data_IF_820421300211
#
_entry.id   IF_820421300211
#
_cell.length_a   1.000
_cell.length_b   1.000
_cell.length_c   1.000
_cell.angle_alpha   90.00
_cell.angle_beta   90.00
_cell.angle_gamma   90.00
#
_symmetry.space_group_name_H-M   'P 1'
#
loop_
_entity.id
_entity.type
_entity.pdbx_description
1 polymer ?
#
# COMPACT_ATOMS: atom_id res chain seq x y z
N UNK A 1 -1.79 -40.05 -82.03
CA UNK A 1 -1.40 -39.11 -80.52
C UNK A 1 -1.96 -38.30 -80.49
N UNK A 2 -3.23 -38.39 -79.55
CA UNK A 2 -4.05 -37.22 -79.82
C UNK A 2 -3.70 -36.78 -78.01
N UNK A 3 -3.52 -35.31 -77.71
CA UNK A 3 -3.03 -34.93 -76.74
C UNK A 3 -4.44 -34.08 -76.13
N UNK A 4 -4.60 -34.60 -74.89
CA UNK A 4 -6.36 -34.00 -74.16
C UNK A 4 -5.50 -32.63 -72.95
N UNK A 5 -5.46 -31.35 -73.01
CA UNK A 5 -5.13 -30.33 -72.72
C UNK A 5 -6.48 -30.02 -71.54
N UNK A 6 -5.81 -30.84 -70.23
CA UNK A 6 -6.71 -30.32 -68.71
C UNK A 6 -6.64 -28.91 -68.79
N UNK A 7 -7.83 -28.22 -68.58
CA UNK A 7 -8.15 -27.11 -67.95
C UNK A 7 -8.33 -27.38 -66.49
N UNK A 8 -6.89 -26.71 -65.69
CA UNK A 8 -7.00 -26.75 -64.15
C UNK A 8 -8.21 -25.46 -63.98
N UNK A 9 -8.90 -25.67 -63.28
CA UNK A 9 -9.53 -24.45 -62.59
C UNK A 9 -8.96 -24.38 -61.34
N UNK A 10 -8.43 -22.89 -61.22
CA UNK A 10 -7.93 -22.61 -59.61
C UNK A 10 -9.20 -22.29 -58.76
N UNK A 11 -9.05 -23.17 -57.39
CA UNK A 11 -9.92 -22.48 -56.82
C UNK A 11 -9.53 -21.56 -55.96
N UNK A 12 -9.54 -20.35 -55.52
CA UNK A 12 -8.91 -19.76 -54.17
C UNK A 12 -9.46 -19.84 -52.90
N UNK A 13 -9.23 -20.36 -52.32
CA UNK A 13 -9.29 -20.94 -50.81
C UNK A 13 -10.31 -19.51 -50.29
N UNK A 14 -11.24 -19.81 -49.91
CA UNK A 14 -12.09 -18.54 -48.99
C UNK A 14 -11.69 -18.83 -47.43
N UNK A 15 -10.96 -19.35 -47.43
CA UNK A 15 -10.36 -19.47 -45.90
C UNK A 15 -9.29 -18.32 -45.62
N UNK A 16 -9.34 -17.30 -46.20
CA UNK A 16 -7.83 -16.26 -45.64
C UNK A 16 -8.84 -14.85 -45.59
N UNK A 17 -10.37 -14.32 -45.80
CA UNK A 17 -10.80 -13.33 -45.04
C UNK A 17 -11.57 -13.21 -43.78
N UNK A 18 -11.92 -15.16 -43.45
CA UNK A 18 -12.30 -15.32 -42.21
C UNK A 18 -11.03 -14.91 -40.75
N UNK A 19 -9.75 -15.10 -41.34
CA UNK A 19 -8.84 -15.38 -40.03
C UNK A 19 -8.39 -13.54 -39.76
N UNK A 20 -9.02 -12.81 -41.09
CA UNK A 20 -8.68 -11.60 -40.64
C UNK A 20 -9.46 -10.52 -39.79
N UNK A 21 -10.90 -10.75 -39.79
CA UNK A 21 -12.20 -10.54 -39.37
C UNK A 21 -11.93 -10.67 -37.70
N UNK A 22 -11.70 -12.10 -37.35
CA UNK A 22 -11.41 -12.24 -35.83
C UNK A 22 -10.16 -11.90 -35.56
N UNK A 23 -9.78 -11.62 -35.84
CA UNK A 23 -8.13 -11.13 -35.04
C UNK A 23 -8.35 -9.56 -35.31
N UNK A 24 -9.33 -8.66 -35.73
CA UNK A 24 -9.08 -7.46 -36.04
C UNK A 24 -10.12 -7.45 -34.75
N UNK A 25 -11.39 -7.93 -34.38
CA UNK A 25 -12.32 -8.29 -33.54
C UNK A 25 -11.73 -8.13 -31.55
N UNK A 26 -10.75 -9.40 -31.72
CA UNK A 26 -10.17 -9.51 -30.49
C UNK A 26 -9.10 -8.34 -30.18
N UNK A 27 -8.48 -7.56 -31.23
CA UNK A 27 -7.52 -6.52 -30.78
C UNK A 27 -8.23 -5.51 -30.12
N UNK A 28 -9.64 -5.11 -30.87
CA UNK A 28 -10.49 -4.07 -30.39
C UNK A 28 -10.94 -4.28 -28.99
N UNK A 29 -11.15 -5.22 -28.28
CA UNK A 29 -11.24 -6.30 -26.90
C UNK A 29 -10.13 -5.92 -26.15
N UNK A 30 -9.00 -5.77 -27.03
CA UNK A 30 -7.97 -5.70 -25.82
C UNK A 30 -7.67 -4.62 -25.04
N UNK A 31 -7.87 -3.46 -25.99
CA UNK A 31 -8.19 -1.76 -25.64
C UNK A 31 -8.76 -1.30 -24.90
N UNK A 32 -10.13 -1.68 -25.40
CA UNK A 32 -11.32 -1.66 -24.12
C UNK A 32 -11.38 -1.98 -22.98
N UNK A 33 -10.04 -3.17 -22.61
CA UNK A 33 -9.79 -3.54 -21.33
C UNK A 33 -9.04 -2.72 -20.47
N UNK A 34 -8.09 -2.14 -21.15
CA UNK A 34 -7.14 -1.27 -20.47
C UNK A 34 -7.40 0.01 -20.24
N UNK A 35 -8.92 0.51 -20.45
CA UNK A 35 -9.14 2.02 -20.30
C UNK A 35 -10.21 1.98 -18.84
N UNK A 36 -10.00 0.66 -18.32
CA UNK A 36 -11.08 0.54 -16.90
C UNK A 36 -10.40 0.25 -15.66
N UNK A 37 -9.17 0.66 -15.82
CA UNK A 37 -8.49 0.89 -14.01
C UNK A 37 -9.08 2.13 -13.47
N UNK A 38 -10.27 1.76 -12.68
CA UNK A 38 -10.80 2.51 -11.83
C UNK A 38 -10.27 4.02 -11.21
N UNK A 39 -10.43 5.09 -11.50
CA UNK A 39 -10.25 6.44 -10.63
C UNK A 39 -10.33 5.92 -9.25
N UNK A 40 -11.08 5.13 -9.00
CA UNK A 40 -10.84 4.96 -7.43
C UNK A 40 -9.95 4.30 -6.92
N UNK A 41 -8.70 3.56 -7.35
CA UNK A 41 -7.91 2.65 -6.69
C UNK A 41 -6.85 4.22 -6.29
N UNK A 42 -6.43 4.43 -7.55
CA UNK A 42 -5.63 5.90 -7.50
C UNK A 42 -6.24 7.28 -6.34
N UNK A 43 -7.30 7.28 -6.16
CA UNK A 43 -7.97 7.65 -4.92
C UNK A 43 -7.94 7.84 -3.79
N UNK A 44 -7.58 6.30 -3.35
CA UNK A 44 -7.57 5.68 -2.18
C UNK A 44 -5.72 5.64 -1.98
N UNK A 45 -4.90 5.95 -2.87
CA UNK A 45 -3.70 5.79 -2.37
C UNK A 45 -3.11 6.99 -2.51
N UNK A 46 -3.96 8.68 -2.44
CA UNK A 46 -3.48 9.76 -2.28
C UNK A 46 -3.72 10.74 -1.32
N UNK A 47 -4.70 10.27 -0.40
CA UNK A 47 -5.62 10.61 0.74
C UNK A 47 -5.17 10.10 2.07
N UNK A 48 -3.69 9.44 2.35
CA UNK A 48 -3.58 9.40 4.06
C UNK A 48 -2.16 10.25 4.65
N UNK A 49 -3.21 11.84 4.33
CA UNK A 49 -2.43 12.70 5.28
C UNK A 49 -2.69 12.51 6.90
N UNK A 50 -3.88 12.10 7.01
CA UNK A 50 -4.09 12.14 8.55
C UNK A 50 -4.34 10.49 9.13
N UNK A 51 -4.08 10.05 10.29
CA UNK A 51 -4.68 8.84 10.65
C UNK A 51 -6.06 8.65 10.61
N UNK A 52 -6.70 7.87 10.07
CA UNK A 52 -7.82 7.26 10.41
C UNK A 52 -8.85 6.63 11.55
N UNK A 53 -7.90 6.62 12.52
CA UNK A 53 -8.43 5.83 13.69
C UNK A 53 -8.19 7.05 14.56
N UNK A 54 -7.77 8.29 14.25
CA UNK A 54 -7.62 9.86 15.15
C UNK A 54 -8.66 9.75 16.19
N UNK A 55 -8.64 10.02 17.20
CA UNK A 55 -9.60 10.32 18.22
C UNK A 55 -10.97 9.26 18.76
N UNK A 56 -10.52 8.10 18.02
CA UNK A 56 -11.73 7.09 18.09
C UNK A 56 -11.26 6.51 19.56
N UNK A 57 -11.93 6.33 20.85
CA UNK A 57 -11.91 5.64 21.66
C UNK A 57 -11.35 4.58 21.65
N UNK A 58 -12.09 3.54 21.54
CA UNK A 58 -11.17 2.37 20.83
C UNK A 58 -10.22 2.01 20.04
N UNK A 59 -9.58 2.53 19.51
CA UNK A 59 -8.60 2.78 18.44
C UNK A 59 -7.63 3.15 19.39
N UNK A 60 -7.14 4.03 20.40
CA UNK A 60 -6.46 4.60 21.29
C UNK A 60 -6.03 3.76 22.04
N UNK A 61 -7.64 2.85 22.88
CA UNK A 61 -7.61 1.85 23.86
C UNK A 61 -6.65 0.53 23.28
N UNK A 62 -6.82 -0.15 22.17
CA UNK A 62 -6.28 -0.71 21.10
C UNK A 62 -4.63 -0.31 21.12
N UNK A 63 -4.50 0.68 20.37
CA UNK A 63 -3.34 1.20 20.09
C UNK A 63 -2.62 1.22 21.51
N UNK A 64 -2.95 1.52 22.48
CA UNK A 64 -2.43 1.19 24.05
C UNK A 64 -2.00 -0.17 24.21
N UNK A 65 -2.50 -0.77 23.92
CA UNK A 65 -2.01 -2.42 24.20
C UNK A 65 -1.19 -2.80 22.99
N UNK A 66 -0.97 -2.14 21.87
CA UNK A 66 -0.41 -2.79 20.73
C UNK A 66 0.99 -2.07 21.21
N UNK A 67 0.57 -0.77 21.29
CA UNK A 67 1.97 -0.22 21.98
C UNK A 67 3.21 -0.69 22.90
N UNK A 68 2.64 -0.87 24.36
CA UNK A 68 2.96 -1.70 25.63
C UNK A 68 3.52 -3.63 24.95
N UNK A 69 3.00 -3.95 23.81
CA UNK A 69 3.92 -5.00 23.27
C UNK A 69 4.53 -5.04 22.46
N UNK A 70 4.52 -4.08 21.52
CA UNK A 70 5.72 -4.30 20.02
C UNK A 70 6.45 -2.46 20.61
N UNK A 71 6.26 -1.33 21.08
CA UNK A 71 6.79 -0.66 21.55
C UNK A 71 7.89 0.25 22.43
N UNK A 72 7.07 -0.38 23.61
CA UNK A 72 7.59 0.24 25.06
C UNK A 72 8.70 -0.25 25.32
N UNK A 73 9.44 -1.26 24.80
CA UNK A 73 10.75 -1.85 25.51
C UNK A 73 12.13 -0.91 24.99
N UNK A 74 11.70 0.12 23.79
CA UNK A 74 13.14 0.96 23.38
C UNK A 74 11.69 2.41 23.45
N UNK A 75 10.70 2.66 23.36
CA UNK A 75 10.15 3.86 23.40
C UNK A 75 9.53 4.58 25.04
N UNK A 76 10.07 3.56 25.93
CA UNK A 76 9.57 3.87 27.16
C UNK A 76 7.95 3.43 27.56
N UNK A 77 7.35 3.59 28.53
CA UNK A 77 6.05 3.11 28.97
C UNK A 77 5.52 4.93 28.57
N UNK A 78 6.17 5.89 28.95
CA UNK A 78 5.77 7.29 28.51
C UNK A 78 5.94 8.02 27.11
N UNK A 79 6.38 6.88 26.30
CA UNK A 79 6.82 7.46 24.73
C UNK A 79 7.80 8.73 24.48
N UNK A 80 8.46 8.74 25.61
CA UNK A 80 9.61 9.66 25.41
C UNK A 80 11.08 9.00 25.57
N UNK A 81 11.69 8.08 24.43
CA UNK A 81 12.24 7.35 25.05
C UNK A 81 13.12 6.66 25.63
N UNK A 82 12.74 6.91 26.95
CA UNK A 82 13.18 6.35 28.28
C UNK A 82 12.43 5.32 28.32
N UNK A 83 13.62 4.11 28.13
CA UNK A 83 13.30 2.58 28.76
C UNK A 83 13.83 2.43 29.80
N UNK A 84 13.66 1.49 30.40
CA UNK A 84 14.29 0.12 31.28
C UNK A 84 16.06 0.05 31.18
N UNK A 85 16.54 0.18 29.87
CA UNK A 85 17.52 0.36 29.11
C UNK A 85 18.39 1.99 28.94
N UNK A 86 17.68 2.81 29.17
CA UNK A 86 18.42 4.30 29.28
C UNK A 86 17.61 4.61 27.93
N UNK A 87 17.66 5.84 27.49
CA UNK A 87 17.39 7.08 26.72
C UNK A 87 18.11 6.90 25.34
N UNK A 88 17.51 5.96 24.23
CA UNK A 88 18.16 6.00 23.77
C UNK A 88 17.14 5.77 22.17
N UNK A 89 16.10 5.79 22.31
CA UNK A 89 14.99 5.94 21.83
C UNK A 89 14.68 7.37 21.13
N UNK A 90 13.71 7.41 20.03
CA UNK A 90 13.21 9.34 19.88
C UNK A 90 11.81 9.49 20.96
N UNK A 91 11.91 10.40 21.54
CA UNK A 91 10.47 10.88 22.11
C UNK A 91 9.23 10.97 21.34
N UNK A 92 8.42 9.85 21.02
CA UNK A 92 7.29 9.90 20.24
C UNK A 92 6.25 11.45 20.19
N UNK A 93 6.62 11.75 21.88
CA UNK A 93 5.61 12.69 21.75
C UNK A 93 5.37 14.01 21.10
N UNK A 94 7.01 14.26 20.81
CA UNK A 94 6.74 15.51 20.01
C UNK A 94 7.27 15.14 18.38
N UNK A 95 6.83 14.08 18.02
CA UNK A 95 6.78 13.43 16.81
C UNK A 95 6.30 14.75 15.66
N UNK A 96 6.67 15.09 15.07
CA UNK A 96 6.59 15.64 14.00
C UNK A 96 6.29 15.85 12.34
N UNK A 97 6.41 14.72 12.08
CA UNK A 97 6.80 14.60 10.43
C UNK A 97 5.48 14.10 9.94
N UNK A 98 4.31 14.14 10.88
CA UNK A 98 3.40 13.53 10.44
C UNK A 98 2.67 11.69 10.30
N UNK A 99 1.97 11.75 10.18
CA UNK A 99 0.81 10.42 10.18
C UNK A 99 1.51 9.64 9.00
N UNK A 100 1.98 9.68 7.51
CA UNK A 100 2.41 9.57 6.66
C UNK A 100 3.66 8.77 6.77
N UNK A 101 4.65 9.42 7.47
CA UNK A 101 5.89 9.55 7.66
C UNK A 101 6.00 8.43 8.68
N UNK A 102 5.01 9.03 9.68
CA UNK A 102 4.91 7.58 10.83
C UNK A 102 4.77 6.09 10.53
N UNK A 103 3.85 6.19 9.64
CA UNK A 103 3.44 5.03 8.44
C UNK A 103 4.44 4.09 8.36
N UNK A 104 4.88 4.78 7.82
CA UNK A 104 6.57 4.64 6.73
C UNK A 104 7.73 4.37 7.22
N UNK A 105 8.08 4.97 8.88
CA UNK A 105 9.01 4.52 9.90
C UNK A 105 8.95 2.96 10.21
N UNK A 106 7.43 2.95 11.01
CA UNK A 106 7.16 2.02 11.37
C UNK A 106 7.05 0.64 10.50
N UNK A 107 6.99 0.99 9.20
CA UNK A 107 6.84 -0.47 8.35
C UNK A 107 8.32 -0.77 7.93
N UNK A 108 8.92 -0.07 7.67
CA UNK A 108 10.22 0.10 7.25
C UNK A 108 11.51 -0.10 8.25
N UNK A 109 11.19 0.41 9.37
CA UNK A 109 11.92 0.81 10.30
C UNK A 109 13.04 1.63 9.89
N UNK A 110 13.95 1.57 11.21
CA UNK A 110 15.46 2.76 11.08
C UNK A 110 16.76 1.55 11.28
N UNK A 111 16.93 0.83 10.50
CA UNK A 111 17.68 -0.41 11.34
C UNK A 111 19.11 0.32 11.81
N UNK A 112 19.67 1.35 11.04
CA UNK A 112 21.11 2.45 11.49
C UNK A 112 20.75 2.82 12.70
N UNK A 113 19.35 3.04 13.47
CA UNK A 113 19.09 3.24 14.60
C UNK A 113 18.34 2.32 15.50
N UNK A 114 18.96 0.91 15.30
CA UNK A 114 18.03 -0.10 16.04
C UNK A 114 16.85 -0.37 15.83
N UNK A 115 16.40 0.47 15.22
CA UNK A 115 14.50 -0.02 15.02
C UNK A 115 14.03 -0.92 14.05
N UNK A 116 13.52 -1.99 14.10
CA UNK A 116 13.56 -2.97 13.48
C UNK A 116 12.29 -2.44 12.58
N UNK A 117 12.00 -2.90 10.90
CA UNK A 117 11.00 -2.84 10.49
C UNK A 117 9.73 -4.01 11.11
N UNK A 118 8.27 -3.24 11.16
CA UNK A 118 7.35 -3.97 11.64
C UNK A 118 6.09 -4.52 10.36
N UNK A 119 6.00 -4.10 9.16
CA UNK A 119 5.61 -4.07 8.31
C UNK A 119 5.18 -5.95 8.14
N UNK A 120 5.55 -6.72 8.37
CA UNK A 120 5.65 -8.37 8.37
C UNK A 120 4.70 -8.74 9.91
N UNK A 121 4.19 -7.85 11.17
CA UNK A 121 3.72 -8.22 12.48
C UNK A 121 2.85 -6.97 12.22
N UNK A 122 2.59 -5.74 11.87
CA UNK A 122 1.68 -4.89 11.90
C UNK A 122 1.27 -4.41 10.87
N UNK A 123 -0.43 -4.66 10.71
CA UNK A 123 -0.76 -4.48 9.31
C UNK A 123 -0.83 -2.84 9.72
N UNK A 124 -2.02 -2.15 8.33
CA UNK A 124 -1.91 -0.48 8.50
C UNK A 124 -3.05 -0.59 9.62
N UNK A 125 -4.01 -1.34 9.76
CA UNK A 125 -5.04 -0.76 10.82
C UNK A 125 -4.62 -0.74 12.42
N UNK A 126 -3.35 -1.67 12.63
CA UNK A 126 -2.90 -1.73 14.01
C UNK A 126 -1.74 -0.78 14.16
N UNK A 127 -1.17 -0.25 12.80
CA UNK A 127 -0.04 0.80 12.58
C UNK A 127 -1.17 2.19 12.87
N UNK A 128 -2.33 2.49 12.62
CA UNK A 128 -2.91 3.64 12.90
C UNK A 128 -3.70 3.47 14.02
N UNK A 129 -4.03 2.37 14.74
CA UNK A 129 -4.83 2.38 16.23
C UNK A 129 -3.05 3.00 16.97
N UNK A 130 -2.15 2.35 17.17
CA UNK A 130 -0.76 2.86 17.61
C UNK A 130 -0.66 4.37 17.66
N UNK A 131 -1.29 4.85 16.47
CA UNK A 131 -1.05 6.51 15.90
C UNK A 131 -1.96 7.19 16.81
N UNK A 132 -2.83 5.87 16.59
CA UNK A 132 -4.28 7.31 17.60
C UNK A 132 -3.69 7.56 19.12
N UNK A 133 -3.37 6.33 19.74
CA UNK A 133 -2.58 6.31 20.73
C UNK A 133 -1.79 7.23 21.25
N UNK A 134 -0.95 7.48 20.41
CA UNK A 134 0.38 8.47 20.19
C UNK A 134 -0.08 10.01 20.32
N UNK A 135 -0.97 9.78 19.88
CA UNK A 135 -1.56 11.39 19.41
C UNK A 135 -2.18 11.86 20.56
N UNK A 136 -2.61 10.86 21.92
CA UNK A 136 -3.20 11.70 23.02
C UNK A 136 -1.73 11.94 24.07
N UNK A 137 -0.88 11.55 23.33
CA UNK A 137 0.19 11.60 24.28
C UNK A 137 1.42 12.61 23.62
N UNK A 138 0.96 13.48 22.76
CA UNK A 138 1.41 14.61 21.66
C UNK A 138 1.59 15.87 22.62
N UNK A 139 2.55 16.19 22.86
CA UNK A 139 3.19 18.19 23.63
C UNK A 139 3.53 18.73 22.15
N UNK A 140 3.24 19.81 22.96
CA UNK A 140 3.75 21.01 21.89
C UNK A 140 4.87 20.81 20.70
N UNK A 141 4.56 21.24 19.79
CA UNK A 141 5.00 20.87 18.54
C UNK A 141 5.42 19.42 17.37
N UNK A 142 4.49 18.94 18.52
CA UNK A 142 3.82 17.72 17.23
C UNK A 142 3.02 17.62 16.55
N UNK A 143 3.43 17.10 15.25
CA UNK A 143 2.64 17.41 14.05
C UNK A 143 2.21 15.44 13.58
N UNK A 144 0.93 15.10 13.69
CA UNK A 144 0.42 14.17 13.24
C UNK A 144 -0.38 13.96 11.80
N UNK A 145 -0.56 15.41 11.29
CA UNK A 145 -1.49 15.39 10.19
C UNK A 145 -0.36 15.69 8.81
#
# INVERSE_FOLDING_TARGET
MTFTRRHRRSHLPIGVITVCTVSLLAVVAVEATMAQQSPQKQAAAAIVSSNPDSGKPEAIDAGRALYGTWCVQCHGPKADGVSRFGKYAGDLRVFWRGYSEFVTIVKNGRTQKQMPPWKEVLDDAKIAQIGAYLETLALEGANWK
#
